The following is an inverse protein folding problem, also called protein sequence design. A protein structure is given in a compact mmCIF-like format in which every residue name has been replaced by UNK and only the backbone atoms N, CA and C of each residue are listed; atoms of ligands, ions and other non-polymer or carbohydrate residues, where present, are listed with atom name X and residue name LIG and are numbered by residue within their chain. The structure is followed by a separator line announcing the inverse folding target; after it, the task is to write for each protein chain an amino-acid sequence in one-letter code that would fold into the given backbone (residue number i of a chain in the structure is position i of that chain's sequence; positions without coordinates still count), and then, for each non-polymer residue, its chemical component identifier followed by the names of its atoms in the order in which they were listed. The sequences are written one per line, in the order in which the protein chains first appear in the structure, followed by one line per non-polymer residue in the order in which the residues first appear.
data_IF_064785903399
#
_entry.id   IF_064785903399
#
_cell.length_a   1.000
_cell.length_b   1.000
_cell.length_c   1.000
_cell.angle_alpha   90.00
_cell.angle_beta   90.00
_cell.angle_gamma   90.00
#
_symmetry.space_group_name_H-M   'P 1'
#
loop_
_entity.id
_entity.type
_entity.pdbx_description
1 polymer ?
#
# COMPACT_ATOMS: atom_id res chain seq x y z
N UNK A 1 -0.60 -13.05 29.34
CA UNK A 1 -1.49 -13.16 28.54
C UNK A 1 -1.98 -14.85 28.30
N UNK A 2 -3.40 -15.14 27.76
CA UNK A 2 -3.39 -16.59 27.86
C UNK A 2 -3.73 -16.36 25.94
N UNK A 3 -2.96 -18.09 25.33
CA UNK A 3 -3.49 -17.81 23.83
C UNK A 3 -3.90 -19.11 23.86
N UNK A 4 -5.15 -19.61 23.17
CA UNK A 4 -5.52 -20.81 22.50
C UNK A 4 -5.50 -20.55 21.13
N UNK A 5 -5.38 -21.66 20.84
CA UNK A 5 -5.22 -21.81 19.14
C UNK A 5 -6.25 -23.28 18.86
N UNK A 6 -6.80 -23.32 17.62
CA UNK A 6 -7.30 -24.08 17.34
C UNK A 6 -6.46 -24.64 15.63
N UNK A 7 -7.35 -25.49 14.89
CA UNK A 7 -6.59 -25.65 13.77
C UNK A 7 -6.58 -24.57 12.99
N UNK A 8 -7.54 -23.80 13.06
CA UNK A 8 -7.44 -22.27 11.60
C UNK A 8 -7.60 -21.28 12.40
N UNK A 9 -7.68 -21.04 13.49
CA UNK A 9 -8.47 -20.09 14.59
C UNK A 9 -7.28 -19.47 15.20
N UNK A 10 -7.13 -18.62 15.80
CA UNK A 10 -6.43 -18.06 17.67
C UNK A 10 -6.84 -16.90 17.75
N UNK A 11 -7.09 -17.30 19.52
CA UNK A 11 -8.05 -15.98 20.51
C UNK A 11 -6.77 -16.24 21.49
N UNK A 12 -6.45 -14.64 21.40
CA UNK A 12 -5.38 -14.16 22.56
C UNK A 12 -6.42 -13.05 23.66
N UNK A 13 -6.17 -13.43 24.94
CA UNK A 13 -6.65 -12.66 25.71
C UNK A 13 -5.66 -12.19 26.58
N UNK A 14 -5.55 -10.74 26.17
CA UNK A 14 -4.29 -10.02 27.36
C UNK A 14 -5.05 -8.71 28.06
N UNK A 15 -4.16 -9.26 29.08
CA UNK A 15 -4.61 -8.24 30.33
C UNK A 15 -3.20 -7.67 30.26
N UNK A 16 -3.38 -5.92 31.09
CA UNK A 16 -2.43 -5.01 31.45
C UNK A 16 -2.43 -5.07 32.74
N UNK A 17 -1.44 -5.41 33.75
CA UNK A 17 -1.55 -5.21 34.97
C UNK A 17 -0.96 -4.55 35.44
N UNK A 18 -1.24 -3.24 36.36
CA UNK A 18 -0.21 -2.21 37.25
C UNK A 18 0.84 -3.65 38.21
N UNK A 19 1.76 -3.52 38.32
CA UNK A 19 3.04 -4.37 38.99
C UNK A 19 2.75 -3.81 40.12
N UNK A 20 2.82 -2.55 40.62
CA UNK A 20 2.77 -1.91 41.75
C UNK A 20 1.38 -2.16 42.67
N UNK A 21 0.28 -1.99 41.84
CA UNK A 21 -1.21 -2.17 43.14
C UNK A 21 -1.96 -3.15 42.45
N UNK A 22 -1.38 -4.45 41.56
CA UNK A 22 -2.30 -5.58 40.98
C UNK A 22 -3.17 -5.22 40.39
N UNK A 23 -3.69 -4.35 40.50
CA UNK A 23 -4.81 -3.29 39.37
C UNK A 23 -4.91 -3.83 38.14
N UNK A 24 -5.99 -4.63 36.97
CA UNK A 24 -6.16 -4.81 35.98
C UNK A 24 -6.49 -3.26 35.21
N UNK A 25 -5.53 -2.74 34.61
CA UNK A 25 -5.57 -1.66 33.67
C UNK A 25 -6.23 -1.65 32.12
N UNK A 26 -6.10 -2.66 31.93
CA UNK A 26 -6.52 -3.02 30.38
C UNK A 26 -7.31 -4.42 30.05
N UNK A 27 -8.00 -4.98 29.63
CA UNK A 27 -8.23 -6.38 29.06
C UNK A 27 -9.01 -6.30 27.96
N UNK A 28 -8.52 -7.07 27.24
CA UNK A 28 -9.17 -7.21 25.58
C UNK A 28 -8.84 -8.48 25.05
N UNK A 29 -9.94 -9.55 24.61
CA UNK A 29 -9.96 -10.80 23.66
C UNK A 29 -9.44 -10.30 22.05
N UNK A 30 -8.89 -10.59 21.55
CA UNK A 30 -8.52 -10.83 20.38
C UNK A 30 -8.87 -12.30 19.40
N UNK A 31 -9.53 -12.06 18.20
CA UNK A 31 -9.10 -13.56 17.31
C UNK A 31 -9.41 -13.21 16.31
N UNK A 32 -8.73 -13.91 15.24
CA UNK A 32 -8.54 -14.29 13.92
C UNK A 32 -8.72 -15.56 13.09
N UNK A 33 -9.72 -15.78 12.51
CA UNK A 33 -10.00 -17.07 11.89
C UNK A 33 -9.24 -17.79 10.78
N UNK A 34 -7.91 -17.02 10.59
CA UNK A 34 -7.07 -17.63 9.79
C UNK A 34 -5.42 -17.21 10.31
N UNK A 35 -4.97 -18.94 11.20
CA UNK A 35 -3.57 -18.09 11.34
C UNK A 35 -2.45 -17.36 10.74
N UNK A 36 -2.62 -17.96 9.19
CA UNK A 36 -1.86 -17.30 8.92
C UNK A 36 -2.03 -15.45 8.96
N UNK A 37 -2.72 -14.96 9.25
CA UNK A 37 -2.29 -14.09 9.68
C UNK A 37 -2.05 -13.27 11.09
N UNK A 38 -1.73 -14.25 11.78
CA UNK A 38 -1.17 -14.15 13.30
C UNK A 38 -0.31 -13.15 13.37
N UNK A 39 0.67 -12.62 12.24
CA UNK A 39 1.28 -11.16 12.52
C UNK A 39 0.73 -9.78 12.64
N UNK A 40 -0.50 -9.83 12.19
CA UNK A 40 -1.49 -8.96 12.09
C UNK A 40 -2.33 -8.54 13.60
N UNK A 41 -2.85 -9.92 14.07
CA UNK A 41 -3.20 -10.35 15.65
C UNK A 41 -1.89 -9.44 16.62
N UNK A 42 -0.65 -10.04 16.40
CA UNK A 42 0.39 -9.81 17.27
C UNK A 42 0.87 -8.30 17.27
N UNK A 43 0.18 -7.51 15.81
CA UNK A 43 0.40 -6.64 15.87
C UNK A 43 -0.64 -5.46 16.66
N UNK A 44 -1.91 -6.05 16.36
CA UNK A 44 -3.05 -5.22 16.69
C UNK A 44 -2.91 -5.05 18.41
N UNK A 45 -2.39 -6.63 19.24
CA UNK A 45 -2.35 -5.88 20.50
C UNK A 45 -1.26 -5.50 21.15
N UNK A 46 -0.46 -5.21 20.49
CA UNK A 46 0.85 -4.15 20.57
C UNK A 46 0.10 -2.67 20.17
N UNK A 47 -0.31 -2.75 18.96
CA UNK A 47 -0.73 -1.04 19.20
C UNK A 47 -1.88 -0.70 20.24
N UNK A 48 -2.84 -1.37 20.70
CA UNK A 48 -4.12 -1.30 21.77
C UNK A 48 -3.01 -1.25 22.95
N UNK A 49 -2.14 -2.23 23.09
CA UNK A 49 -1.25 -1.81 24.21
C UNK A 49 -0.33 -0.93 24.56
N UNK A 50 -0.10 -0.13 23.22
CA UNK A 50 0.99 0.74 23.02
C UNK A 50 0.31 2.46 23.50
N UNK A 51 -1.38 2.24 22.86
CA UNK A 51 -2.07 3.35 23.28
C UNK A 51 -2.89 3.13 24.60
N UNK A 52 -2.59 1.89 25.17
CA UNK A 52 -3.19 2.18 26.74
C UNK A 52 -2.12 2.74 27.82
N UNK A 53 -0.90 2.90 27.54
CA UNK A 53 0.65 3.12 28.02
C UNK A 53 0.65 4.36 27.56
N UNK A 54 -0.07 5.27 26.77
CA UNK A 54 0.32 6.34 26.50
C UNK A 54 1.38 6.90 25.47
N UNK A 55 2.01 5.83 25.31
CA UNK A 55 3.23 5.66 23.86
C UNK A 55 3.36 6.75 22.85
N UNK A 56 4.30 7.23 22.41
CA UNK A 56 4.03 7.41 20.82
C UNK A 56 3.66 6.23 19.74
N UNK A 57 2.29 7.15 18.88
CA UNK A 57 1.60 6.13 18.08
C UNK A 57 2.30 5.41 16.99
N UNK A 58 2.05 4.05 17.01
CA UNK A 58 2.76 2.57 16.74
C UNK A 58 1.57 2.47 15.24
N UNK A 59 0.42 2.98 15.13
CA UNK A 59 -0.42 2.15 13.99
C UNK A 59 -0.14 2.04 12.90
N UNK A 60 0.70 2.62 12.48
CA UNK A 60 1.63 2.32 11.09
C UNK A 60 1.93 0.51 11.36
N UNK A 61 2.49 -0.14 12.39
CA UNK A 61 2.12 -1.10 12.45
C UNK A 61 0.85 -2.46 11.92
N UNK A 62 -0.01 -1.90 11.76
CA UNK A 62 -1.22 -2.49 11.17
C UNK A 62 -1.36 -2.47 9.57
N UNK A 63 -0.68 -1.17 9.06
CA UNK A 63 -0.76 -1.48 7.71
C UNK A 63 -0.04 -2.46 6.74
N UNK A 64 -0.55 -2.58 5.60
CA UNK A 64 0.35 -3.66 5.09
C UNK A 64 0.85 -2.95 4.18
N UNK A 65 2.38 -3.70 3.79
CA UNK A 65 2.79 -3.27 2.38
C UNK A 65 2.68 -3.69 1.46
N UNK A 66 2.90 -3.34 0.23
CA UNK A 66 2.67 -3.58 -1.15
C UNK A 66 3.72 -3.51 -2.06
N UNK A 67 4.43 -4.67 -2.53
CA UNK A 67 5.44 -4.67 -3.79
C UNK A 67 5.09 -5.54 -4.29
N UNK A 68 6.33 -5.11 -5.88
CA UNK A 68 6.47 -6.25 -6.84
C UNK A 68 7.50 -7.07 -6.51
N UNK A 69 7.57 -8.44 -6.54
CA UNK A 69 8.54 -9.46 -6.45
C UNK A 69 8.61 -10.00 -8.10
N UNK A 70 9.73 -9.95 -8.21
CA UNK A 70 10.06 -10.56 -9.40
C UNK A 70 10.29 -12.41 -9.36
N UNK A 71 9.95 -12.54 -10.27
CA UNK A 71 9.67 -14.44 -10.52
C UNK A 71 10.59 -15.13 -11.52
N UNK A 72 10.91 -14.13 -12.72
CA UNK A 72 11.46 -14.35 -13.47
C UNK A 72 12.20 -13.22 -14.32
N UNK A 73 12.85 -13.05 -15.31
CA UNK A 73 13.34 -11.84 -15.71
C UNK A 73 12.75 -10.75 -16.59
N UNK A 74 11.15 -11.35 -16.82
CA UNK A 74 10.09 -10.43 -17.59
C UNK A 74 8.80 -11.02 -16.55
N UNK A 75 9.21 -11.35 -15.62
CA UNK A 75 7.48 -11.58 -15.06
C UNK A 75 7.94 -10.90 -13.21
N UNK A 76 6.83 -10.81 -12.82
CA UNK A 76 6.55 -10.31 -11.51
C UNK A 76 5.23 -10.68 -10.83
N UNK A 77 5.06 -10.67 -9.65
CA UNK A 77 3.83 -10.92 -9.23
C UNK A 77 3.55 -9.41 -7.79
N UNK A 78 2.62 -8.90 -8.12
CA UNK A 78 1.64 -7.75 -6.89
C UNK A 78 1.49 -8.46 -5.51
N UNK A 79 2.34 -8.58 -4.22
CA UNK A 79 2.34 -9.03 -3.26
C UNK A 79 2.30 -8.20 -2.53
N UNK A 80 0.91 -8.34 -1.38
CA UNK A 80 0.89 -8.02 0.29
C UNK A 80 1.32 -8.34 1.38
N UNK A 81 1.27 -7.83 2.20
CA UNK A 81 2.48 -8.47 3.25
C UNK A 81 2.28 -7.57 4.75
N UNK A 82 2.18 -8.30 5.87
CA UNK A 82 2.35 -7.58 7.16
C UNK A 82 3.97 -6.54 6.95
N UNK A 83 4.42 -5.15 8.10
CA UNK A 83 5.76 -5.24 7.80
C UNK A 83 6.60 -6.03 7.84
N UNK A 84 6.67 -7.00 8.78
CA UNK A 84 7.54 -8.02 8.94
C UNK A 84 7.58 -8.65 7.78
N UNK A 85 6.96 -8.67 6.54
CA UNK A 85 7.16 -9.57 5.66
C UNK A 85 6.67 -11.11 6.34
N UNK A 86 6.20 -11.72 7.32
CA UNK A 86 5.46 -12.74 7.71
C UNK A 86 4.75 -13.38 7.04
N UNK A 87 3.86 -12.40 6.79
CA UNK A 87 2.70 -12.77 6.23
C UNK A 87 2.72 -12.65 4.59
N UNK A 88 3.01 -13.14 4.05
CA UNK A 88 2.43 -12.79 2.12
C UNK A 88 1.51 -13.35 1.64
N UNK A 89 0.72 -12.17 0.86
CA UNK A 89 -0.11 -13.26 -0.20
C UNK A 89 0.02 -12.17 -1.39
N UNK A 90 -0.19 -13.16 -2.23
CA UNK A 90 0.20 -12.77 -3.90
C UNK A 90 -1.08 -12.63 -4.09
N UNK A 91 -1.37 -11.59 -5.21
CA UNK A 91 -2.84 -10.53 -5.69
C UNK A 91 -2.78 -10.44 -6.84
N UNK A 92 -1.76 -9.91 -7.76
CA UNK A 92 -1.81 -10.29 -9.33
C UNK A 92 -0.29 -10.85 -9.37
N UNK A 93 -0.61 -11.99 -10.72
CA UNK A 93 0.61 -13.24 -11.32
C UNK A 93 0.09 -12.96 -12.78
N UNK A 94 1.08 -13.61 -13.46
CA UNK A 94 1.34 -13.08 -15.10
C UNK A 94 1.85 -12.10 -15.89
N UNK A 95 2.96 -12.07 -16.17
CA UNK A 95 3.57 -11.29 -17.33
C UNK A 95 4.63 -9.95 -15.94
N UNK A 96 4.58 -8.77 -16.27
CA UNK A 96 5.36 -7.75 -15.94
C UNK A 96 4.58 -7.01 -14.92
N UNK A 97 4.43 -7.14 -13.72
CA UNK A 97 3.13 -6.21 -13.26
C UNK A 97 4.11 -5.62 -11.94
N UNK A 98 4.09 -3.99 -12.12
CA UNK A 98 5.85 -3.26 -11.16
C UNK A 98 4.70 -2.01 -10.57
N UNK A 99 5.13 -1.47 -9.84
CA UNK A 99 5.32 -0.01 -9.18
C UNK A 99 3.75 -0.05 -8.55
N UNK A 100 3.45 -1.08 -8.05
CA UNK A 100 2.32 -0.67 -6.88
C UNK A 100 2.03 0.41 -5.99
N UNK A 101 1.31 0.83 -5.41
CA UNK A 101 0.60 2.13 -5.09
C UNK A 101 -0.89 2.12 -4.50
N UNK A 102 -0.80 2.17 -3.15
CA UNK A 102 -1.56 2.17 -2.39
C UNK A 102 -3.16 3.27 -3.13
N UNK A 103 -4.03 2.92 -3.06
CA UNK A 103 -4.75 4.07 -3.66
C UNK A 103 -5.59 4.73 -2.68
N UNK A 104 -5.65 4.38 -1.40
CA UNK A 104 -6.20 5.39 -0.43
C UNK A 104 -5.90 4.54 1.08
N UNK A 105 -5.83 5.14 2.05
CA UNK A 105 -5.54 5.03 3.06
C UNK A 105 -5.86 3.69 4.10
N UNK A 106 -7.41 3.82 3.30
CA UNK A 106 -7.53 2.00 4.47
C UNK A 106 -7.59 0.71 3.55
N UNK A 107 -6.02 1.04 2.10
CA UNK A 107 -5.80 0.37 1.79
C UNK A 107 -6.85 -1.06 0.82
N UNK A 108 -7.95 -0.27 0.73
CA UNK A 108 -8.63 -1.37 -0.10
C UNK A 108 -8.61 -1.33 -1.49
N UNK A 109 -8.14 -0.54 -1.82
CA UNK A 109 -7.70 -0.93 -3.62
C UNK A 109 -6.03 -0.24 -3.79
N UNK A 110 -5.49 -0.61 -4.99
CA UNK A 110 -3.93 0.07 -4.98
C UNK A 110 -4.01 0.06 -6.86
N UNK A 111 -2.84 1.01 -7.57
CA UNK A 111 -2.16 1.33 -8.27
C UNK A 111 -1.50 0.58 -8.70
N UNK A 112 -1.01 -0.53 -9.85
CA UNK A 112 -0.08 -1.17 -10.25
C UNK A 112 0.12 -0.70 -12.12
N UNK A 113 1.18 -0.82 -12.19
CA UNK A 113 1.51 -0.66 -14.09
C UNK A 113 1.86 -2.54 -14.49
N UNK A 114 1.29 -2.93 -15.67
CA UNK A 114 1.36 -3.96 -16.67
C UNK A 114 1.56 -3.90 -17.36
N UNK A 115 2.55 -4.45 -17.82
CA UNK A 115 3.76 -4.49 -19.53
C UNK A 115 3.11 -5.74 -20.21
N UNK A 116 2.41 -6.32 -19.84
CA UNK A 116 1.62 -7.31 -20.62
C UNK A 116 0.45 -7.09 -22.04
N UNK A 117 0.33 -5.93 -21.81
CA UNK A 117 -0.52 -5.27 -22.95
C UNK A 117 0.65 -4.79 -24.37
N UNK A 118 0.01 -3.71 -25.27
CA UNK A 118 0.54 -3.96 -26.30
C UNK A 118 1.65 -2.22 -25.73
N UNK A 119 0.87 -2.26 -24.69
CA UNK A 119 1.45 -0.70 -24.37
C UNK A 119 1.12 -0.87 -22.36
N UNK A 120 2.61 0.24 -21.92
CA UNK A 120 2.42 0.03 -20.12
C UNK A 120 1.19 0.64 -20.05
N UNK A 121 0.39 0.16 -19.07
CA UNK A 121 -1.01 0.46 -18.29
C UNK A 121 -1.07 0.84 -16.96
N UNK A 122 -1.29 1.56 -16.28
CA UNK A 122 -1.90 1.78 -15.56
C UNK A 122 -3.28 1.17 -14.46
N UNK A 123 -3.41 0.10 -13.98
CA UNK A 123 -4.87 -0.58 -13.14
C UNK A 123 -5.07 -0.24 -12.00
N UNK A 124 -5.89 -0.23 -11.71
CA UNK A 124 -6.42 0.01 -10.47
C UNK A 124 -7.17 -1.26 -9.66
N UNK A 125 -6.47 -1.68 -9.01
CA UNK A 125 -7.57 -3.39 -8.20
C UNK A 125 -8.16 -2.88 -7.12
N UNK A 126 -9.48 -3.37 -7.13
CA UNK A 126 -10.00 -3.64 -5.96
C UNK A 126 -9.95 -4.55 -5.46
N UNK A 127 -9.45 -5.06 -3.94
CA UNK A 127 -8.92 -5.85 -3.21
C UNK A 127 -10.20 -7.05 -2.51
N UNK A 128 -11.67 -5.92 -2.37
CA UNK A 128 -12.87 -6.28 -2.31
C UNK A 128 -13.34 -7.53 -3.63
N UNK A 129 -13.62 -6.81 -4.55
CA UNK A 129 -14.12 -7.08 -5.58
C UNK A 129 -13.30 -8.29 -6.32
N UNK A 130 -11.96 -8.18 -6.37
CA UNK A 130 -10.83 -8.37 -7.23
C UNK A 130 -11.46 -7.79 -8.35
N UNK A 131 -11.71 -7.33 -8.79
CA UNK A 131 -11.67 -6.77 -10.23
C UNK A 131 -10.41 -5.20 -10.90
N UNK A 132 -10.09 -6.04 -11.87
CA UNK A 132 -9.08 -4.13 -12.11
C UNK A 132 -10.11 -3.59 -13.31
N UNK A 133 -9.57 -2.36 -13.06
CA UNK A 133 -10.11 -1.38 -14.24
C UNK A 133 -8.27 -0.97 -14.92
N UNK A 134 -8.53 -0.63 -15.60
CA UNK A 134 -7.85 0.34 -17.06
C UNK A 134 -7.83 1.41 -16.26
N UNK A 135 -6.96 2.46 -16.31
CA UNK A 135 -6.58 3.98 -15.56
C UNK A 135 -6.63 4.61 -16.92
N UNK A 136 -4.82 4.54 -17.55
CA UNK A 136 -4.29 5.28 -18.20
C UNK A 136 -3.18 3.77 -19.01
N UNK A 137 -3.05 4.67 -20.08
CA UNK A 137 -1.59 3.80 -20.86
C UNK A 137 -1.19 5.14 -21.34
N UNK A 138 0.37 4.11 -21.32
CA UNK A 138 1.19 5.51 -22.72
C UNK A 138 2.14 4.69 -23.17
N UNK A 139 2.91 4.84 -24.46
CA UNK A 139 3.62 4.28 -25.34
C UNK A 139 4.85 3.92 -24.67
N UNK A 140 5.25 4.94 -23.96
CA UNK A 140 6.31 4.46 -23.04
C UNK A 140 5.81 3.95 -21.74
N UNK A 141 7.05 4.48 -20.64
CA UNK A 141 6.98 4.03 -19.21
C UNK A 141 5.83 5.24 -18.59
N UNK A 142 5.12 4.59 -18.06
CA UNK A 142 3.68 5.15 -17.17
C UNK A 142 3.64 4.46 -15.55
N UNK A 143 3.66 4.80 -14.38
CA UNK A 143 3.71 4.88 -13.37
C UNK A 143 2.91 5.84 -12.36
N UNK A 144 2.27 5.21 -11.64
CA UNK A 144 1.94 5.74 -10.41
C UNK A 144 2.76 5.81 -9.28
N UNK A 145 3.07 7.32 -9.09
CA UNK A 145 4.04 7.74 -8.12
C UNK A 145 3.64 7.80 -6.68
N UNK A 146 2.39 8.96 -6.80
CA UNK A 146 1.33 8.91 -5.90
C UNK A 146 0.02 9.70 -5.66
N UNK A 147 -0.73 9.28 -5.01
CA UNK A 147 -2.51 9.55 -5.18
C UNK A 147 -2.78 10.79 -3.68
N UNK A 148 -3.14 11.65 -4.26
CA UNK A 148 -4.22 12.42 -3.93
C UNK A 148 -4.54 12.05 -2.41
N UNK A 149 -4.68 13.35 -1.18
CA UNK A 149 -5.21 12.26 0.19
C UNK A 149 -6.99 12.35 0.01
N UNK A 150 -7.69 13.28 -0.91
CA UNK A 150 -8.94 12.60 -1.24
C UNK A 150 -9.09 11.48 -2.28
N UNK A 151 -7.92 10.87 -2.72
CA UNK A 151 -8.36 9.95 -3.97
C UNK A 151 -8.76 10.10 -5.34
N UNK A 152 -9.11 11.53 -5.71
CA UNK A 152 -9.03 12.08 -6.97
C UNK A 152 -8.27 12.03 -8.04
N UNK A 153 -6.85 12.41 -7.97
CA UNK A 153 -5.76 12.80 -8.71
C UNK A 153 -4.54 12.01 -8.19
N UNK A 154 -3.63 11.67 -9.46
CA UNK A 154 -2.44 10.67 -9.62
C UNK A 154 -1.69 11.57 -9.90
N UNK A 155 -0.48 11.31 -8.94
CA UNK A 155 1.18 11.61 -9.59
C UNK A 155 1.34 10.52 -10.65
N UNK A 156 2.02 10.95 -11.74
CA UNK A 156 2.27 10.26 -12.90
C UNK A 156 3.51 10.26 -13.19
N UNK A 157 4.80 9.31 -13.15
CA UNK A 157 5.99 9.72 -14.07
C UNK A 157 5.73 8.95 -15.20
N UNK A 158 5.81 9.64 -16.44
CA UNK A 158 5.64 9.06 -17.56
C UNK A 158 6.79 9.48 -18.72
N UNK A 159 6.89 8.48 -19.62
CA UNK A 159 7.94 9.08 -20.56
C UNK A 159 6.99 8.40 -22.22
N UNK A 160 5.99 9.36 -22.34
CA UNK A 160 5.22 9.25 -23.39
C UNK A 160 6.06 9.28 -24.83
N UNK A 161 7.15 9.70 -24.97
CA UNK A 161 7.94 10.19 -25.86
C UNK A 161 9.46 9.85 -25.09
N UNK A 162 10.69 10.23 -25.70
CA UNK A 162 12.07 10.12 -24.99
C UNK A 162 12.18 10.67 -23.24
N UNK A 163 11.71 11.36 -23.32
CA UNK A 163 11.84 12.29 -21.92
C UNK A 163 10.44 11.92 -20.62
N UNK A 164 11.75 11.66 -19.51
CA UNK A 164 10.56 11.75 -18.58
C UNK A 164 10.02 12.48 -17.59
N UNK A 165 8.91 13.17 -17.49
CA UNK A 165 8.67 14.19 -16.62
C UNK A 165 7.21 13.54 -15.69
N UNK A 166 7.21 14.45 -14.76
CA UNK A 166 5.83 14.23 -13.33
C UNK A 166 4.73 15.10 -14.72
N UNK A 167 3.64 14.26 -14.43
CA UNK A 167 2.21 14.44 -14.50
C UNK A 167 1.24 14.65 -13.57
N UNK A 168 -0.15 15.33 -13.88
CA UNK A 168 -1.23 15.44 -12.76
C UNK A 168 -1.91 14.87 -13.49
N UNK A 169 -3.18 13.54 -12.97
CA UNK A 169 -3.90 13.09 -14.03
C UNK A 169 -5.40 13.08 -12.61
N UNK A 170 -5.97 13.66 -13.37
CA UNK A 170 -7.61 13.88 -12.55
C UNK A 170 -8.40 12.91 -12.74
N UNK A 171 -8.78 11.77 -12.01
CA UNK A 171 -8.83 10.71 -12.00
C UNK A 171 -10.80 10.98 -12.87
N UNK A 172 -11.51 11.85 -12.02
CA UNK A 172 -13.07 12.05 -12.68
C UNK A 172 -13.11 13.06 -13.68
N UNK A 173 -12.38 13.89 -14.59
CA UNK A 173 -12.22 14.52 -15.91
C UNK A 173 -11.46 13.96 -16.76
N UNK A 174 -10.60 12.82 -16.35
CA UNK A 174 -9.81 12.04 -17.27
C UNK A 174 -9.00 13.20 -18.02
N UNK A 175 -8.81 14.50 -17.25
CA UNK A 175 -7.70 15.66 -17.90
C UNK A 175 -6.19 14.90 -17.07
N UNK A 176 -5.15 15.61 -18.07
CA UNK A 176 -3.32 14.92 -17.93
C UNK A 176 -3.02 16.36 -18.09
N UNK A 177 -2.35 16.57 -17.11
CA UNK A 177 -1.68 18.31 -16.96
C UNK A 177 0.35 17.50 -16.85
N UNK A 178 1.06 17.91 -17.76
CA UNK A 178 2.42 17.88 -17.37
C UNK A 178 3.12 19.29 -16.14
N UNK A 179 3.53 18.68 -15.13
CA UNK A 179 3.78 19.40 -14.05
C UNK A 179 5.21 19.73 -14.60
N UNK A 180 6.20 19.00 -14.67
CA UNK A 180 7.38 19.43 -14.77
C UNK A 180 8.06 19.63 -16.47
N UNK A 181 8.59 20.35 -17.04
CA UNK A 181 9.28 19.93 -18.05
C UNK A 181 10.96 20.57 -18.42
N UNK A 182 11.25 19.89 -17.44
CA UNK A 182 13.08 20.48 -17.31
C UNK A 182 13.60 19.02 -18.68
N UNK A 183 14.66 19.43 -19.09
CA UNK A 183 15.94 18.42 -20.35
C UNK A 183 16.19 17.30 -19.28
N UNK A 184 16.37 17.30 -17.86
CA UNK A 184 16.79 16.27 -17.35
C UNK A 184 15.58 15.30 -17.18
N UNK A 185 15.37 14.10 -16.35
CA UNK A 185 14.85 13.12 -15.63
C UNK A 185 14.21 13.34 -14.25
N UNK A 186 12.51 13.74 -14.36
CA UNK A 186 11.95 13.47 -13.10
C UNK A 186 11.21 12.65 -13.13
N UNK A 187 11.11 12.21 -11.76
CA UNK A 187 10.57 10.80 -11.44
C UNK A 187 10.08 10.73 -9.65
N UNK A 188 9.24 10.20 -9.61
CA UNK A 188 8.81 10.05 -8.28
C UNK A 188 8.34 11.56 -7.55
N UNK A 189 7.30 11.73 -8.39
CA UNK A 189 6.38 12.76 -7.28
C UNK A 189 5.80 12.16 -6.93
N UNK A 190 5.57 13.21 -5.18
CA UNK A 190 4.65 12.48 -4.00
C UNK A 190 3.83 13.84 -3.92
N UNK A 191 2.82 13.88 -3.24
CA UNK A 191 1.77 15.46 -2.61
C UNK A 191 2.60 15.16 -1.68
N UNK A 192 2.46 16.83 -0.88
CA UNK A 192 3.04 16.71 0.10
C UNK A 192 2.36 18.59 0.78
N UNK A 193 2.51 18.05 2.10
CA UNK A 193 1.39 19.79 2.09
C UNK A 193 -0.08 19.65 1.91
N UNK A 194 -0.77 18.33 2.33
CA UNK A 194 -1.65 18.35 2.55
C UNK A 194 -2.40 18.80 0.48
N UNK A 195 -1.25 18.39 -0.04
CA UNK A 195 -1.23 18.24 -1.74
C UNK A 195 -1.27 18.94 -2.52
N UNK A 196 -0.96 20.67 -1.99
CA UNK A 196 -0.68 22.40 -2.39
C UNK A 196 0.44 21.84 -3.13
N UNK A 197 1.74 21.10 -2.34
CA UNK A 197 2.98 20.89 -3.10
C UNK A 197 3.21 19.93 -3.98
N UNK A 198 4.28 19.31 -4.72
CA UNK A 198 4.70 18.13 -4.93
C UNK A 198 6.12 18.12 -4.87
N UNK A 199 6.85 16.77 -4.15
CA UNK A 199 8.24 16.47 -4.04
C UNK A 199 8.67 16.01 -5.05
N UNK A 200 9.96 15.28 -5.82
CA UNK A 200 10.08 14.86 -6.47
C UNK A 200 11.84 14.72 -6.86
N UNK A 201 12.16 14.13 -7.79
CA UNK A 201 13.67 13.63 -8.23
C UNK A 201 13.70 14.25 -9.50
N UNK A 202 14.73 15.09 -9.70
CA UNK A 202 15.27 15.46 -10.89
C UNK A 202 17.11 15.00 -10.67
N UNK A 203 17.13 15.17 -12.10
CA UNK A 203 18.88 14.57 -12.49
C UNK A 203 19.21 16.33 -12.70
#
# INVERSE_FOLDING_TARGET
FSLTQDVNAATANVKLINAKTGVTTFEKVYSITDKKRNPFLAHKIVVDVNDQVGAPSVKWMEQSVIFARYTDAKKSEIVISDYTLSYTRTIITGGLNIFPKWANSEQSAFYYTSYSGAEPTIYQYDLKTGSRKSIISSPGMVVCSDVSKDGTKLLLTMAPKDQTDIYLYDLNTRKINKITDYSGIDVNGNFIDDDKRIAFVSD
#
